data_IF_614864936622
#
_entry.id   IF_614864936622
#
_cell.length_a   1.000
_cell.length_b   1.000
_cell.length_c   1.000
_cell.angle_alpha   90.00
_cell.angle_beta   90.00
_cell.angle_gamma   90.00
#
_symmetry.space_group_name_H-M   'P 1'
#
loop_
_entity.id
_entity.type
_entity.pdbx_description
1 polymer ?
#
# COMPACT_ATOMS: atom_id res chain seq x y z
N UNK A 1 -34.60 -7.18 -5.92
CA UNK A 1 -34.30 -6.62 -4.87
C UNK A 1 -33.09 -5.38 -4.69
N UNK A 2 -34.40 -4.14 -4.71
CA UNK A 2 -33.21 -2.53 -4.53
C UNK A 2 -32.67 -2.54 -3.54
N UNK A 3 -31.46 -1.99 -3.14
CA UNK A 3 -30.67 -1.53 -1.73
C UNK A 3 -30.23 0.04 -2.15
N UNK A 4 -30.82 0.60 -1.47
CA UNK A 4 -29.71 2.24 -1.82
C UNK A 4 -29.48 2.54 -0.16
N UNK A 5 -28.23 2.33 -0.13
CA UNK A 5 -27.07 2.81 1.00
C UNK A 5 -26.60 4.23 0.96
N UNK A 6 -26.75 4.99 2.02
CA UNK A 6 -26.27 6.21 1.94
C UNK A 6 -25.29 5.96 3.60
N UNK A 7 -24.48 6.43 3.65
CA UNK A 7 -23.36 6.31 4.90
C UNK A 7 -22.69 7.28 4.93
N UNK A 8 -22.84 7.75 6.07
CA UNK A 8 -21.55 9.18 6.42
C UNK A 8 -20.40 8.63 7.38
N UNK A 9 -19.25 9.36 7.08
CA UNK A 9 -17.88 8.61 7.64
C UNK A 9 -17.15 9.65 8.20
N UNK A 10 -17.18 9.46 9.78
CA UNK A 10 -16.89 10.48 10.28
C UNK A 10 -15.23 10.60 11.60
N UNK A 11 -13.99 10.58 11.01
CA UNK A 11 -12.92 10.64 11.96
C UNK A 11 -11.99 11.01 12.58
N UNK A 12 -11.96 10.87 13.94
CA UNK A 12 -11.11 11.50 15.05
C UNK A 12 -9.79 11.06 15.12
N UNK A 13 -8.85 11.20 14.39
CA UNK A 13 -7.18 10.74 14.66
C UNK A 13 -6.31 11.53 15.42
N UNK A 14 -5.37 11.19 16.28
CA UNK A 14 -4.33 11.72 16.77
C UNK A 14 -3.64 10.54 17.09
N UNK A 15 -2.14 11.32 16.42
CA UNK A 15 -0.94 10.54 16.24
C UNK A 15 0.01 11.27 17.67
N UNK A 16 1.04 10.42 18.12
CA UNK A 16 2.37 10.98 18.79
C UNK A 16 3.00 10.49 18.32
N UNK A 17 4.67 11.17 17.64
CA UNK A 17 5.61 10.35 17.47
C UNK A 17 7.02 10.98 18.17
N UNK A 18 7.90 10.27 18.51
CA UNK A 18 9.11 10.59 19.51
C UNK A 18 9.94 9.63 18.49
N UNK A 19 11.39 10.41 18.42
CA UNK A 19 12.52 9.63 18.06
C UNK A 19 13.87 10.05 18.73
N UNK A 20 14.88 9.09 19.09
CA UNK A 20 16.36 9.17 19.69
C UNK A 20 16.86 9.02 18.28
N UNK A 21 17.81 9.37 18.00
CA UNK A 21 18.93 9.35 16.75
C UNK A 21 20.04 9.48 17.58
N UNK A 22 20.91 9.02 17.39
CA UNK A 22 22.33 9.02 18.02
C UNK A 22 23.28 8.36 16.61
N UNK A 23 24.43 9.39 16.56
CA UNK A 23 25.71 8.79 15.59
C UNK A 23 26.93 9.07 16.12
N UNK A 24 27.37 7.82 16.24
CA UNK A 24 28.76 8.10 16.38
C UNK A 24 30.15 7.81 15.09
N UNK A 25 30.23 8.98 14.94
CA UNK A 25 31.79 9.10 14.07
C UNK A 25 33.11 8.58 14.40
N UNK A 26 33.83 7.96 13.95
CA UNK A 26 34.80 7.46 14.00
C UNK A 26 36.31 8.37 13.10
N UNK A 27 35.25 8.74 11.78
CA UNK A 27 35.69 9.07 10.95
C UNK A 27 34.79 9.10 9.53
N UNK A 28 34.44 9.86 8.90
CA UNK A 28 33.43 10.36 7.40
C UNK A 28 33.49 8.70 6.74
N UNK A 29 34.01 7.90 6.96
CA UNK A 29 33.91 5.97 6.43
C UNK A 29 33.82 5.67 7.32
N UNK A 30 33.69 5.97 8.85
CA UNK A 30 33.23 5.10 10.27
C UNK A 30 31.80 5.34 10.98
N UNK A 31 31.46 4.92 10.44
CA UNK A 31 29.67 5.26 11.43
C UNK A 31 29.18 4.34 12.14
N UNK A 32 28.85 4.86 12.97
CA UNK A 32 27.13 3.98 13.67
C UNK A 32 26.11 4.82 14.23
N UNK A 33 25.11 4.62 13.59
CA UNK A 33 23.97 5.07 13.51
C UNK A 33 23.03 4.35 14.67
N UNK A 34 22.41 4.99 15.46
CA UNK A 34 21.58 3.87 16.37
C UNK A 34 20.30 4.85 15.82
N UNK A 35 18.84 4.39 16.16
CA UNK A 35 17.86 5.14 15.86
C UNK A 35 16.45 4.01 16.67
N UNK A 36 15.70 4.87 18.26
CA UNK A 36 15.01 4.38 18.39
C UNK A 36 13.47 5.57 18.34
N UNK A 37 12.57 4.62 17.83
CA UNK A 37 11.27 5.61 17.33
C UNK A 37 10.28 4.70 18.11
N UNK A 38 8.75 5.85 18.57
CA UNK A 38 7.95 5.17 19.42
C UNK A 38 6.58 6.06 18.30
N UNK A 39 6.08 5.16 17.86
CA UNK A 39 4.81 5.93 17.34
C UNK A 39 3.59 5.16 18.08
N UNK A 40 2.81 6.14 18.21
CA UNK A 40 1.09 6.26 18.55
C UNK A 40 0.16 6.69 17.18
N UNK A 41 -0.90 5.92 16.74
CA UNK A 41 -1.64 6.98 16.12
C UNK A 41 -2.71 5.66 16.64
N UNK A 42 -4.01 6.69 16.44
CA UNK A 42 -5.57 6.21 16.71
C UNK A 42 -6.39 6.99 17.01
N UNK A 43 -7.98 6.66 17.22
CA UNK A 43 -8.72 7.40 17.63
C UNK A 43 -10.08 6.52 16.91
N UNK A 44 -11.29 7.58 17.32
CA UNK A 44 -13.00 6.33 17.11
C UNK A 44 -12.84 6.84 15.14
N UNK A 45 -13.31 6.22 14.39
CA UNK A 45 -13.68 6.30 13.20
C UNK A 45 -15.42 6.07 13.39
N UNK A 46 -16.17 6.95 13.10
CA UNK A 46 -17.98 6.01 13.28
C UNK A 46 -18.31 6.50 12.01
N UNK A 47 -19.05 5.68 11.56
CA UNK A 47 -19.69 5.55 10.69
C UNK A 47 -21.63 5.17 10.60
N UNK A 48 -22.22 6.13 10.58
CA UNK A 48 -23.43 5.71 10.25
C UNK A 48 -24.23 5.81 8.65
N UNK A 49 -24.85 4.78 9.06
CA UNK A 49 -25.28 4.36 7.59
C UNK A 49 -27.08 4.23 7.74
N UNK A 50 -27.51 4.40 6.12
CA UNK A 50 -28.93 3.84 6.28
C UNK A 50 -29.76 3.50 4.97
N UNK A 51 -30.31 2.33 4.99
CA UNK A 51 -30.15 1.56 4.04
C UNK A 51 -31.65 1.37 3.71
N UNK A 52 -31.99 1.88 2.41
CA UNK A 52 -33.81 1.30 2.34
C UNK A 52 -33.86 0.35 0.95
N UNK A 53 -33.76 -0.75 1.66
CA UNK A 53 -34.16 -2.49 1.07
C UNK A 53 -35.43 -2.42 0.47
N UNK A 54 -35.77 -2.63 -1.05
CA UNK A 54 -36.86 -2.89 -1.47
C UNK A 54 -37.23 -4.17 -2.11
N UNK A 55 -37.96 -4.82 -1.49
CA UNK A 55 -38.71 -6.05 -1.90
C UNK A 55 -39.55 -5.80 -2.97
N UNK A 56 -39.62 -7.42 -3.68
CA UNK A 56 -41.09 -7.28 -4.27
C UNK A 56 -42.76 -7.11 -3.79
N UNK A 57 -42.74 -7.08 -2.47
CA UNK A 57 -43.77 -7.19 -1.64
C UNK A 57 -43.59 -6.41 -0.55
N UNK A 58 -42.52 -5.89 0.13
CA UNK A 58 -42.72 -4.80 1.06
C UNK A 58 -41.63 -3.91 0.86
N UNK A 59 -40.88 -2.94 1.64
CA UNK A 59 -39.18 -2.06 1.51
C UNK A 59 -39.24 -1.95 3.41
N UNK A 60 -38.38 -2.22 3.49
CA UNK A 60 -37.14 -1.99 4.77
C UNK A 60 -36.65 -0.92 4.93
N UNK A 61 -36.36 -0.37 6.01
CA UNK A 61 -35.64 0.76 5.97
C UNK A 61 -34.30 0.47 7.42
N UNK A 62 -33.36 0.53 7.93
CA UNK A 62 -32.78 0.28 8.30
C UNK A 62 -30.98 1.67 8.77
N UNK A 63 -30.80 1.23 10.06
CA UNK A 63 -30.05 2.66 10.59
C UNK A 63 -29.14 1.59 11.35
N UNK A 64 -27.75 1.68 10.87
CA UNK A 64 -26.52 1.71 11.45
C UNK A 64 -25.85 2.65 11.90
N UNK A 65 -25.12 2.37 12.65
CA UNK A 65 -24.25 3.23 13.55
C UNK A 65 -23.23 2.42 13.77
N UNK A 66 -22.17 2.64 13.56
CA UNK A 66 -20.52 1.52 14.03
C UNK A 66 -19.50 2.76 14.58
N UNK A 67 -19.12 2.11 15.23
CA UNK A 67 -17.66 3.06 15.67
C UNK A 67 -16.74 1.79 16.17
N UNK A 68 -15.44 2.31 15.43
CA UNK A 68 -14.51 1.81 15.31
C UNK A 68 -13.13 2.49 15.72
N UNK A 69 -12.94 2.01 17.26
CA UNK A 69 -11.86 2.80 17.79
C UNK A 69 -10.74 2.23 17.64
N UNK A 70 -9.95 2.81 17.08
CA UNK A 70 -8.38 1.89 16.89
C UNK A 70 -7.22 2.62 17.34
N UNK A 71 -6.38 1.65 18.08
CA UNK A 71 -5.14 2.09 18.57
C UNK A 71 -3.64 1.45 18.35
N UNK A 72 -2.98 1.92 17.81
CA UNK A 72 -2.22 1.34 17.27
C UNK A 72 -0.45 2.01 17.81
N UNK A 73 0.13 1.35 18.65
CA UNK A 73 1.24 1.74 18.91
C UNK A 73 2.65 1.03 18.19
N UNK A 74 3.63 1.34 18.14
CA UNK A 74 4.80 0.58 17.04
C UNK A 74 5.65 1.25 17.72
N UNK A 75 6.86 0.60 18.04
CA UNK A 75 8.32 0.59 18.56
C UNK A 75 9.01 0.19 17.48
N UNK A 76 10.36 0.97 16.87
CA UNK A 76 11.18 0.50 15.78
C UNK A 76 12.42 0.84 16.59
N UNK A 77 13.50 0.10 16.50
CA UNK A 77 15.10 -0.37 17.19
C UNK A 77 15.67 -0.07 15.09
N UNK A 78 16.52 0.51 15.30
CA UNK A 78 17.46 0.48 14.22
C UNK A 78 18.80 0.54 14.31
N UNK A 79 20.13 -0.18 14.31
CA UNK A 79 21.35 0.13 14.26
C UNK A 79 22.19 -0.17 13.64
N UNK A 80 22.72 0.59 12.64
CA UNK A 80 23.66 0.27 11.47
C UNK A 80 24.83 1.16 11.65
N UNK A 81 25.67 -0.09 10.96
CA UNK A 81 27.68 -0.25 11.18
C UNK A 81 28.01 0.16 9.45
N UNK A 82 28.61 1.35 9.65
CA UNK A 82 28.76 1.62 8.13
C UNK A 82 30.58 1.64 8.32
N UNK A 83 31.72 1.06 7.63
CA UNK A 83 33.01 0.67 7.46
C UNK A 83 33.17 0.60 6.13
N UNK A 84 34.22 1.45 5.83
CA UNK A 84 35.44 1.40 4.57
C UNK A 84 36.29 0.73 5.44
N UNK A 85 36.38 -1.03 5.05
CA UNK A 85 36.83 -1.72 5.11
C UNK A 85 38.47 -2.12 4.44
N UNK A 86 38.11 -1.57 2.84
CA UNK A 86 39.20 -0.67 2.42
C UNK A 86 39.01 -0.39 1.14
N UNK A 87 39.81 0.47 0.59
CA UNK A 87 39.67 1.86 -0.09
C UNK A 87 38.68 1.26 -1.23
N UNK A 88 38.34 0.40 -1.70
CA UNK A 88 37.67 -0.15 -2.71
C UNK A 88 36.33 -0.85 -2.04
N UNK A 89 36.41 -1.20 -1.05
CA UNK A 89 35.34 -1.89 -0.30
C UNK A 89 34.80 -1.11 1.23
N UNK A 90 33.23 -1.08 1.14
CA UNK A 90 32.47 -0.42 2.22
C UNK A 90 31.75 -1.98 2.42
N UNK A 91 31.70 -2.43 3.55
CA UNK A 91 30.81 -3.06 4.41
C UNK A 91 29.88 -1.86 5.15
N UNK A 92 28.69 -2.13 5.31
CA UNK A 92 27.54 -1.96 5.93
C UNK A 92 26.63 -3.03 6.46
N UNK A 93 26.17 -3.25 8.11
CA UNK A 93 25.79 -4.05 8.38
C UNK A 93 25.00 -3.56 9.60
N UNK A 94 23.66 -3.77 10.18
CA UNK A 94 23.09 -3.63 11.33
C UNK A 94 21.68 -4.52 11.29
N UNK A 95 21.02 -4.30 12.22
CA UNK A 95 20.04 -4.95 12.63
C UNK A 95 18.80 -3.55 12.69
N UNK A 96 17.66 -4.14 12.46
CA UNK A 96 16.49 -3.68 12.55
C UNK A 96 14.87 -4.48 13.19
N UNK A 97 14.75 -3.90 14.33
CA UNK A 97 13.40 -4.33 15.27
C UNK A 97 12.40 -3.53 14.92
N UNK A 98 11.48 -4.21 14.93
CA UNK A 98 9.76 -3.50 15.15
C UNK A 98 9.00 -4.27 15.65
N UNK A 99 8.50 -4.08 16.45
CA UNK A 99 7.05 -4.36 17.16
C UNK A 99 5.68 -3.37 16.99
N UNK A 100 4.43 -3.98 16.70
CA UNK A 100 3.47 -3.15 16.02
C UNK A 100 2.23 -3.92 17.30
N UNK A 101 1.64 -3.26 17.97
CA UNK A 101 0.25 -3.44 18.89
C UNK A 101 -0.66 -2.65 18.14
N UNK A 102 -1.69 -3.19 17.81
CA UNK A 102 -3.45 -2.80 17.30
C UNK A 102 -4.01 -3.33 18.17
N UNK A 103 -4.88 -2.59 18.78
CA UNK A 103 -6.12 -2.89 19.23
C UNK A 103 -7.19 -1.98 18.73
N UNK A 104 -8.46 -2.96 18.16
CA UNK A 104 -9.18 -2.23 17.52
C UNK A 104 -11.22 -2.70 18.34
N UNK A 105 -11.36 -2.56 19.27
CA UNK A 105 -12.98 -2.36 19.43
C UNK A 105 -14.01 -1.69 18.24
N UNK A 106 -14.86 -2.20 17.77
CA UNK A 106 -15.96 -1.59 16.62
C UNK A 106 -17.25 -2.24 17.56
N UNK A 107 -17.57 -1.67 17.83
CA UNK A 107 -18.96 -0.96 18.52
C UNK A 107 -20.47 -0.81 17.21
N UNK A 108 -21.36 -1.87 16.85
CA UNK A 108 -22.36 -1.53 16.39
C UNK A 108 -23.71 -1.33 16.55
N UNK A 109 -24.23 -0.58 16.58
CA UNK A 109 -25.73 -0.44 16.79
C UNK A 109 -26.53 -0.30 15.98
N UNK A 110 -28.16 -1.06 15.66
CA UNK A 110 -28.82 -1.10 14.70
C UNK A 110 -30.03 -0.63 15.33
N UNK A 111 -31.15 -0.15 14.14
CA UNK A 111 -32.51 -0.20 14.48
C UNK A 111 -32.98 0.22 13.11
N UNK A 112 -34.37 0.64 13.62
CA UNK A 112 -35.53 0.99 12.16
C UNK A 112 -35.39 2.27 11.94
N UNK A 113 -35.41 3.19 12.86
CA UNK A 113 -34.70 4.67 12.99
C UNK A 113 -33.85 4.92 13.92
N UNK A 114 -32.80 6.44 13.34
CA UNK A 114 -32.21 7.15 14.59
C UNK A 114 -31.98 7.22 16.04
N UNK A 115 -33.76 6.93 16.22
CA UNK A 115 -33.96 7.47 17.85
C UNK A 115 -34.22 5.34 18.90
N UNK A 116 -34.12 4.62 17.64
CA UNK A 116 -34.45 3.75 18.66
C UNK A 116 -33.30 2.55 18.44
N UNK A 117 -31.97 3.10 17.96
CA UNK A 117 -31.28 2.21 17.90
C UNK A 117 -30.68 1.51 19.11
N UNK A 118 -30.61 0.29 19.06
CA UNK A 118 -29.82 -0.81 20.24
C UNK A 118 -28.65 -0.92 19.61
N UNK A 119 -27.61 -1.85 20.81
CA UNK A 119 -26.52 -2.34 20.49
C UNK A 119 -26.64 -3.76 20.02
N UNK A 120 -25.81 -4.29 18.88
CA UNK A 120 -25.82 -5.30 18.12
C UNK A 120 -24.59 -6.11 18.69
N UNK A 121 -24.84 -7.10 19.28
CA UNK A 121 -24.12 -8.04 20.02
C UNK A 121 -23.34 -9.00 19.16
N UNK A 122 -23.57 -8.78 18.16
CA UNK A 122 -23.20 -9.74 17.50
C UNK A 122 -22.53 -9.38 16.17
N UNK A 123 -22.73 -8.06 15.92
CA UNK A 123 -22.16 -6.98 15.38
C UNK A 123 -20.83 -6.54 15.85
N UNK A 124 -20.79 -7.06 17.34
CA UNK A 124 -19.39 -6.56 17.99
C UNK A 124 -18.22 -7.26 17.84
N UNK A 125 -16.69 -6.89 17.73
CA UNK A 125 -15.51 -7.26 17.40
C UNK A 125 -14.61 -6.28 18.25
N UNK A 126 -13.53 -7.17 19.09
CA UNK A 126 -12.04 -6.46 19.15
C UNK A 126 -11.13 -7.35 19.02
N UNK A 127 -10.32 -6.40 17.69
CA UNK A 127 -9.43 -7.18 16.89
C UNK A 127 -8.11 -7.13 17.46
N UNK A 128 -7.69 -7.75 18.23
CA UNK A 128 -5.93 -7.32 18.71
C UNK A 128 -4.96 -8.18 17.86
N UNK A 129 -4.06 -6.82 17.10
CA UNK A 129 -3.34 -7.45 16.64
C UNK A 129 -1.65 -7.48 16.67
N UNK A 130 -0.81 -8.27 17.02
CA UNK A 130 0.45 -7.80 17.56
C UNK A 130 1.27 -8.42 16.00
N UNK A 131 2.82 -7.54 15.71
CA UNK A 131 3.15 -7.79 14.55
C UNK A 131 4.58 -7.48 15.27
N UNK A 132 5.71 -8.76 15.30
CA UNK A 132 7.10 -8.38 15.59
C UNK A 132 8.05 -9.00 14.56
N UNK A 133 8.65 -7.86 14.44
CA UNK A 133 9.96 -8.03 13.49
C UNK A 133 11.23 -8.04 13.26
N UNK A 134 11.77 -8.63 13.70
CA UNK A 134 13.70 -8.66 13.99
C UNK A 134 14.31 -9.08 12.71
N UNK A 135 15.37 -8.26 12.15
CA UNK A 135 16.11 -8.83 10.53
C UNK A 135 17.92 -8.43 11.36
N UNK A 136 18.56 -8.84 10.90
CA UNK A 136 20.16 -8.63 10.70
C UNK A 136 20.31 -8.98 9.31
N UNK A 137 20.62 -7.79 8.77
CA UNK A 137 21.48 -7.74 7.90
C UNK A 137 22.96 -7.18 7.30
N UNK A 138 23.23 -7.47 6.62
CA UNK A 138 25.10 -7.04 5.78
C UNK A 138 24.87 -6.89 4.23
N UNK A 139 25.58 -5.82 4.02
CA UNK A 139 25.90 -5.74 2.44
C UNK A 139 27.49 -4.86 1.83
N UNK A 140 27.84 -5.41 1.10
CA UNK A 140 29.06 -5.23 0.58
C UNK A 140 29.10 -4.88 -0.77
N UNK A 141 29.85 -3.30 -0.76
CA UNK A 141 29.34 -2.61 -1.92
C UNK A 141 30.76 -1.96 -2.40
N UNK A 142 31.10 -1.89 -3.58
CA UNK A 142 32.37 -1.22 -4.40
C UNK A 142 32.12 -0.69 -5.35
N UNK A 143 33.72 0.42 -5.09
CA UNK A 143 33.22 0.88 -6.84
C UNK A 143 34.39 1.00 -7.26
N UNK A 144 35.02 0.56 -8.30
CA UNK A 144 36.31 0.59 -8.98
C UNK A 144 36.40 0.98 -10.29
N UNK A 145 36.93 2.24 -10.75
CA UNK A 145 36.71 2.90 -11.86
C UNK A 145 35.15 2.69 -12.09
N UNK A 146 34.45 2.43 -13.52
CA UNK A 146 33.52 2.52 -14.20
C UNK A 146 32.36 1.15 -13.42
N UNK A 147 33.05 0.57 -12.81
CA UNK A 147 32.23 -0.54 -12.34
C UNK A 147 31.76 -0.62 -10.87
N UNK A 148 30.55 -0.20 -10.31
CA UNK A 148 30.13 -0.86 -8.58
C UNK A 148 29.37 -1.99 -8.61
N UNK A 149 29.68 -2.55 -7.55
CA UNK A 149 28.44 -3.46 -7.06
C UNK A 149 27.90 -3.41 -5.08
N UNK A 150 26.90 -3.85 -5.69
CA UNK A 150 26.28 -4.05 -3.64
C UNK A 150 25.63 -5.14 -4.01
N UNK A 151 26.40 -6.20 -2.97
CA UNK A 151 25.60 -7.34 -2.67
C UNK A 151 25.11 -7.23 -1.58
N UNK A 152 24.04 -7.99 -0.68
CA UNK A 152 23.40 -8.00 0.50
C UNK A 152 22.94 -9.11 0.72
N UNK A 153 22.79 -9.25 1.90
CA UNK A 153 21.80 -10.15 2.80
C UNK A 153 21.08 -10.15 3.89
N UNK A 154 19.67 -9.80 3.76
CA UNK A 154 19.15 -9.87 5.29
C UNK A 154 18.14 -10.99 5.42
N UNK A 155 18.27 -11.21 6.46
CA UNK A 155 17.70 -12.35 7.87
C UNK A 155 16.83 -11.68 8.11
N UNK A 156 15.06 -12.01 8.33
CA UNK A 156 14.18 -11.90 9.02
C UNK A 156 13.67 -12.98 9.85
N UNK A 157 13.51 -12.88 11.29
CA UNK A 157 12.23 -13.62 12.36
C UNK A 157 11.25 -12.50 12.25
N UNK A 158 9.67 -13.05 12.01
CA UNK A 158 8.62 -12.24 12.05
C UNK A 158 7.86 -13.29 12.57
N UNK A 159 7.16 -12.68 13.84
CA UNK A 159 5.82 -13.42 14.30
C UNK A 159 4.61 -12.27 14.67
N UNK A 160 3.63 -13.37 14.16
CA UNK A 160 2.17 -12.45 14.13
C UNK A 160 1.30 -13.63 15.54
N UNK A 161 1.19 -12.67 16.00
CA UNK A 161 -0.12 -12.87 16.97
C UNK A 161 -1.82 -12.21 16.93
N UNK A 162 -2.93 -12.67 16.89
CA UNK A 162 -3.81 -12.28 16.46
C UNK A 162 -4.96 -13.01 17.19
N UNK A 163 -6.17 -12.00 17.84
CA UNK A 163 -7.35 -12.55 19.05
C UNK A 163 -8.40 -11.73 18.10
N UNK A 164 -9.37 -12.29 18.17
CA UNK A 164 -10.75 -11.57 17.72
C UNK A 164 -11.82 -12.20 18.83
N UNK A 165 -12.23 -11.16 19.27
CA UNK A 165 -13.54 -11.21 20.66
C UNK A 165 -14.88 -10.79 20.37
N UNK A 166 -15.31 -11.61 20.67
CA UNK A 166 -17.06 -11.61 20.77
C UNK A 166 -17.32 -10.46 21.72
N UNK A 167 -18.35 -9.59 21.71
CA UNK A 167 -19.20 -9.28 22.86
C UNK A 167 -19.19 -10.28 24.50
N UNK A 168 -18.67 -9.30 25.37
CA UNK A 168 -18.15 -9.88 26.81
C UNK A 168 -17.07 -10.62 26.85
N UNK A 169 -16.63 -11.19 25.52
CA UNK A 169 -15.10 -12.14 25.89
C UNK A 169 -13.85 -10.63 26.35
N UNK A 170 -12.95 -11.63 27.14
CA UNK A 170 -11.67 -11.07 27.68
C UNK A 170 -10.88 -11.91 26.75
N UNK A 171 -9.52 -10.96 27.08
CA UNK A 171 -8.23 -11.46 26.11
C UNK A 171 -7.86 -13.11 26.73
N UNK A 172 -8.44 -13.49 28.09
CA UNK A 172 -8.28 -14.97 28.61
C UNK A 172 -9.27 -15.79 28.10
N UNK A 173 -10.13 -15.56 27.11
CA UNK A 173 -11.23 -16.36 26.87
C UNK A 173 -10.68 -16.65 25.53
N UNK A 174 -9.97 -16.16 24.58
CA UNK A 174 -9.86 -16.47 23.45
C UNK A 174 -7.91 -17.02 23.17
N UNK A 175 -7.91 -18.36 22.47
CA UNK A 175 -6.83 -18.78 22.25
C UNK A 175 -5.95 -18.00 21.74
N UNK A 176 -4.42 -17.02 21.51
CA UNK A 176 -4.44 -16.41 20.39
C UNK A 176 -4.21 -16.83 18.93
N UNK A 177 -4.08 -17.15 18.07
CA UNK A 177 -3.70 -17.02 16.60
C UNK A 177 -2.09 -17.28 16.74
N UNK A 178 -1.03 -17.88 16.73
CA UNK A 178 0.13 -17.18 16.68
C UNK A 178 1.00 -17.62 15.43
N UNK A 179 1.51 -17.31 14.92
CA UNK A 179 2.04 -17.18 13.12
C UNK A 179 3.66 -16.90 13.25
N UNK A 180 4.74 -17.65 13.65
CA UNK A 180 6.31 -17.65 13.28
C UNK A 180 6.74 -17.83 11.56
N UNK A 181 8.25 -16.94 11.16
CA UNK A 181 8.03 -17.38 10.33
C UNK A 181 9.89 -16.94 10.04
N UNK A 182 10.87 -17.33 9.40
CA UNK A 182 12.25 -16.81 9.15
C UNK A 182 12.21 -16.97 7.23
N UNK A 183 12.67 -15.82 6.85
CA UNK A 183 13.36 -15.76 5.25
C UNK A 183 14.57 -15.54 5.24
N UNK A 184 15.14 -15.15 4.61
CA UNK A 184 16.09 -14.81 3.74
C UNK A 184 16.09 -13.49 2.55
N UNK A 185 16.60 -12.57 2.63
CA UNK A 185 16.31 -11.99 1.47
C UNK A 185 17.85 -11.04 0.65
N UNK A 186 18.45 -11.83 -0.31
CA UNK A 186 19.36 -11.48 -1.01
C UNK A 186 18.66 -10.25 -2.05
N UNK A 187 19.84 -9.29 -1.96
CA UNK A 187 20.00 -8.33 -3.64
C UNK A 187 21.50 -8.25 -3.76
N UNK A 188 21.34 -7.98 -5.35
CA UNK A 188 22.24 -7.87 -5.96
C UNK A 188 22.21 -6.50 -6.96
N UNK A 189 22.90 -5.61 -6.82
CA UNK A 189 23.08 -4.58 -7.99
C UNK A 189 24.39 -4.51 -8.74
N UNK A 190 24.29 -4.58 -10.00
CA UNK A 190 25.81 -4.32 -10.51
C UNK A 190 25.50 -3.18 -11.39
N UNK A 191 26.44 -2.35 -11.64
CA UNK A 191 26.30 -1.16 -12.34
C UNK A 191 27.48 -1.07 -13.31
N UNK A 192 27.91 -0.29 -14.51
CA UNK A 192 28.50 -0.26 -15.15
C UNK A 192 28.65 0.88 -15.87
N UNK A 193 29.26 1.79 -15.66
CA UNK A 193 29.70 3.56 -16.38
C UNK A 193 30.47 3.69 -17.52
N UNK A 194 29.51 3.69 -18.41
CA UNK A 194 29.97 3.85 -20.40
C UNK A 194 30.01 5.53 -20.40
N UNK A 195 31.20 5.43 -21.30
CA UNK A 195 31.15 6.95 -21.88
C UNK A 195 29.94 7.33 -22.21
N UNK A 196 30.23 8.76 -22.12
CA UNK A 196 29.26 9.68 -22.88
C UNK A 196 27.81 9.91 -21.63
N UNK A 197 27.95 9.44 -20.60
CA UNK A 197 27.23 9.44 -19.17
C UNK A 197 26.00 8.38 -19.42
N UNK A 198 26.58 7.35 -20.36
CA UNK A 198 26.05 5.96 -20.31
C UNK A 198 25.86 5.26 -18.48
N UNK A 199 25.06 4.83 -18.49
CA UNK A 199 24.87 3.59 -17.26
C UNK A 199 24.36 2.48 -17.69
N UNK A 200 25.07 0.80 -17.53
CA UNK A 200 24.30 -0.07 -17.79
C UNK A 200 23.97 -0.64 -16.21
N UNK A 201 22.66 -1.24 -15.77
CA UNK A 201 22.67 -1.87 -14.37
C UNK A 201 22.18 -3.14 -14.30
N UNK A 202 21.88 -4.08 -13.92
CA UNK A 202 21.64 -5.64 -13.60
C UNK A 202 21.49 -5.27 -11.93
N UNK A 203 20.05 -5.71 -11.53
CA UNK A 203 19.62 -5.80 -10.10
C UNK A 203 19.02 -7.09 -10.45
N UNK A 204 18.84 -7.84 -9.14
CA UNK A 204 18.07 -8.67 -8.30
C UNK A 204 17.97 -8.53 -6.67
N UNK A 205 16.45 -8.49 -6.51
CA UNK A 205 15.89 -8.13 -5.00
C UNK A 205 15.09 -9.62 -4.86
N UNK A 206 14.76 -10.03 -3.64
CA UNK A 206 13.54 -10.79 -3.46
C UNK A 206 12.88 -9.62 -2.02
N UNK A 207 11.67 -10.29 -1.90
CA UNK A 207 10.75 -8.82 -1.48
C UNK A 207 9.68 -10.27 -0.38
N UNK A 208 9.35 -9.39 1.03
CA UNK A 208 8.07 -9.93 1.00
C UNK A 208 7.08 -9.08 1.42
N UNK A 209 5.65 -9.66 1.37
CA UNK A 209 4.69 -9.11 1.50
C UNK A 209 3.77 -9.42 2.65
N UNK A 210 3.41 -9.09 3.48
CA UNK A 210 3.35 -10.43 4.68
C UNK A 210 1.38 -9.92 5.04
N UNK A 211 0.75 -10.64 5.41
CA UNK A 211 -0.81 -9.96 5.50
C UNK A 211 -1.27 -8.79 6.20
N UNK A 212 -1.76 -8.00 6.67
CA UNK A 212 -2.29 -7.00 7.73
C UNK A 212 -3.44 -7.48 8.14
N UNK A 213 -3.89 -6.67 9.08
CA UNK A 213 -4.52 -6.96 10.47
C UNK A 213 -5.82 -7.04 10.00
N UNK A 214 -6.26 -6.68 8.96
CA UNK A 214 -7.84 -6.46 8.16
C UNK A 214 -8.21 -8.19 7.91
N UNK A 215 -6.85 -8.49 6.76
CA UNK A 215 -6.83 -9.65 6.31
C UNK A 215 -6.87 -10.58 7.09
N UNK A 216 -6.02 -10.72 8.06
CA UNK A 216 -6.44 -11.64 9.23
C UNK A 216 -7.22 -11.70 10.71
N UNK A 217 -8.46 -10.67 10.34
CA UNK A 217 -9.61 -10.65 11.25
C UNK A 217 -10.59 -11.24 10.60
N UNK A 218 -10.75 -12.82 11.48
CA UNK A 218 -11.56 -13.88 10.90
C UNK A 218 -12.99 -13.42 11.41
N UNK A 219 -13.36 -12.28 12.12
CA UNK A 219 -14.88 -11.51 12.40
C UNK A 219 -15.66 -11.51 11.25
N UNK A 220 -17.49 -12.25 11.06
CA UNK A 220 -17.78 -11.71 9.88
C UNK A 220 -18.67 -10.65 9.80
N UNK A 221 -18.09 -9.84 9.24
CA UNK A 221 -18.71 -8.23 8.84
C UNK A 221 -20.21 -8.64 8.17
N UNK A 222 -20.81 -8.74 8.92
CA UNK A 222 -22.26 -8.95 8.73
C UNK A 222 -22.91 -7.93 8.63
N UNK A 223 -23.09 -6.55 8.40
CA UNK A 223 -23.28 -4.76 8.19
C UNK A 223 -24.43 -5.70 7.09
N UNK A 224 -23.98 -5.78 6.15
CA UNK A 224 -24.46 -6.06 5.08
C UNK A 224 -24.99 -7.63 5.08
N UNK A 225 -25.99 -7.95 5.34
CA UNK A 225 -26.54 -9.59 5.78
C UNK A 225 -26.70 -10.07 3.67
N UNK A 226 -26.19 -9.54 2.74
CA UNK A 226 -26.44 -10.13 1.47
C UNK A 226 -25.24 -10.03 0.89
N UNK A 227 -23.50 -9.10 2.16
CA UNK A 227 -22.51 -9.11 1.08
C UNK A 227 -21.61 -9.17 2.34
N UNK A 228 -21.22 -10.58 2.65
CA UNK A 228 -20.49 -11.32 3.76
C UNK A 228 -18.80 -11.03 3.97
N UNK A 229 -18.05 -10.55 4.99
CA UNK A 229 -16.83 -10.13 4.50
C UNK A 229 -16.36 -10.61 5.75
N UNK A 230 -14.95 -10.96 5.62
CA UNK A 230 -13.99 -11.51 6.61
C UNK A 230 -12.52 -12.07 6.13
N UNK A 231 -11.30 -11.78 7.12
CA UNK A 231 -10.27 -12.11 7.14
C UNK A 231 -9.73 -13.75 6.99
N UNK A 232 -9.00 -13.93 7.13
CA UNK A 232 -8.23 -15.38 7.00
C UNK A 232 -6.78 -15.20 7.98
N UNK A 233 -7.00 -16.04 8.73
CA UNK A 233 -5.81 -15.48 10.16
C UNK A 233 -4.61 -17.08 9.68
N UNK A 234 -4.84 -17.78 8.65
CA UNK A 234 -4.06 -18.90 7.84
C UNK A 234 -3.16 -18.02 7.38
N UNK A 235 -3.24 -17.15 6.61
CA UNK A 235 -3.10 -16.64 5.07
C UNK A 235 -1.15 -16.36 5.31
N UNK A 236 -0.39 -17.05 4.29
CA UNK A 236 1.15 -17.06 4.84
C UNK A 236 1.50 -15.14 3.71
N UNK A 237 2.43 -14.92 3.85
CA UNK A 237 3.21 -13.88 3.35
C UNK A 237 3.38 -14.61 2.02
N UNK A 238 3.34 -13.53 0.57
CA UNK A 238 3.36 -13.53 -0.48
C UNK A 238 5.16 -13.10 -0.41
N UNK A 239 6.32 -14.01 -1.73
CA UNK A 239 7.39 -13.53 -1.58
C UNK A 239 7.16 -12.87 -3.05
N UNK A 240 8.57 -11.91 -3.39
CA UNK A 240 8.58 -11.83 -4.65
C UNK A 240 9.78 -11.83 -4.99
N UNK A 241 10.69 -12.08 -6.39
CA UNK A 241 11.63 -11.97 -6.60
C UNK A 241 11.56 -11.02 -8.18
N UNK A 242 12.47 -10.11 -8.38
CA UNK A 242 12.99 -9.29 -9.24
C UNK A 242 13.71 -9.41 -9.69
N UNK A 243 14.12 -9.21 -11.18
CA UNK A 243 15.28 -9.40 -11.78
C UNK A 243 14.79 -8.10 -13.23
N UNK A 244 16.23 -7.03 -13.17
CA UNK A 244 16.14 -5.79 -13.49
C UNK A 244 17.11 -5.37 -14.72
N UNK A 245 17.42 -5.16 -15.87
CA UNK A 245 18.15 -4.54 -17.01
C UNK A 245 17.74 -3.48 -17.00
N UNK A 246 18.85 -2.62 -16.50
CA UNK A 246 18.35 -1.17 -16.45
C UNK A 246 19.53 -0.29 -17.60
N UNK A 247 19.17 0.35 -18.08
CA UNK A 247 19.75 1.63 -19.07
C UNK A 247 19.80 3.16 -19.41
N UNK A 248 20.56 3.68 -18.74
CA UNK A 248 20.24 5.13 -18.04
C UNK A 248 21.39 5.96 -19.20
N UNK A 249 20.64 6.96 -19.85
CA UNK A 249 21.38 7.70 -20.91
C UNK A 249 20.97 9.35 -20.26
N UNK A 250 22.01 10.32 -19.51
CA UNK A 250 21.75 11.81 -19.20
C UNK A 250 22.29 12.49 -20.38
N UNK A 251 21.62 13.40 -20.79
CA UNK A 251 22.05 14.31 -21.10
C UNK A 251 22.31 15.80 -20.88
N UNK A 252 22.35 17.39 -21.22
CA UNK A 252 22.59 18.26 -20.18
C UNK A 252 20.66 18.49 -19.94
N UNK A 253 20.20 18.37 -20.76
CA UNK A 253 18.81 18.83 -20.13
C UNK A 253 17.49 17.45 -20.41
N UNK A 254 18.29 16.81 -20.73
CA UNK A 254 17.11 15.06 -21.24
C UNK A 254 17.81 13.94 -20.44
N UNK A 255 17.10 12.81 -19.99
CA UNK A 255 17.36 11.50 -19.44
C UNK A 255 16.74 10.88 -19.64
N UNK A 256 17.52 9.56 -20.39
CA UNK A 256 16.26 8.28 -20.81
C UNK A 256 16.77 7.15 -19.64
N UNK A 257 15.74 6.61 -19.21
CA UNK A 257 16.11 4.94 -18.51
C UNK A 257 15.12 4.08 -19.28
N UNK A 258 15.62 3.41 -19.85
CA UNK A 258 14.59 1.43 -20.40
C UNK A 258 15.33 0.84 -18.98
N UNK A 259 13.92 0.18 -18.76
CA UNK A 259 14.26 -0.94 -17.92
C UNK A 259 13.23 -2.03 -18.50
N UNK A 260 13.80 -3.46 -18.55
CA UNK A 260 13.79 -5.15 -18.60
C UNK A 260 13.87 -5.23 -17.83
N UNK A 261 12.25 -6.38 -17.33
CA UNK A 261 12.34 -6.59 -16.02
C UNK A 261 11.26 -8.09 -15.89
N UNK A 262 11.17 -8.64 -15.09
CA UNK A 262 10.69 -10.22 -14.71
C UNK A 262 10.90 -10.23 -13.26
N UNK A 263 9.34 -10.02 -12.81
CA UNK A 263 8.91 -10.35 -11.38
C UNK A 263 7.77 -11.50 -11.25
N UNK A 264 8.46 -12.42 -10.32
CA UNK A 264 7.58 -13.63 -10.34
C UNK A 264 7.46 -13.69 -8.21
N UNK A 265 5.92 -13.51 -8.31
CA UNK A 265 5.49 -13.75 -7.31
C UNK A 265 4.73 -15.04 -6.94
N UNK A 266 5.10 -15.78 -5.64
CA UNK A 266 4.50 -17.24 -5.10
C UNK A 266 3.58 -16.74 -3.71
N UNK A 267 2.09 -17.58 -4.01
CA UNK A 267 1.58 -17.27 -2.49
C UNK A 267 0.59 -16.08 -2.50
N UNK A 268 0.41 -15.65 -3.78
CA UNK A 268 -0.46 -14.37 -3.79
C UNK A 268 -1.66 -14.75 -3.00
N UNK A 269 -1.45 -13.10 -1.86
CA UNK A 269 -3.13 -12.89 -1.25
C UNK A 269 -3.60 -12.15 -2.39
N UNK A 270 -4.79 -12.65 -2.32
CA UNK A 270 -5.90 -12.78 -3.39
C UNK A 270 -7.33 -12.74 -2.40
N UNK A 271 -7.98 -11.92 -2.65
CA UNK A 271 -9.56 -11.80 -2.01
C UNK A 271 -10.24 -12.86 -2.87
N UNK A 272 -11.15 -13.39 -2.34
CA UNK A 272 -11.59 -14.40 -3.47
C UNK A 272 -13.09 -14.18 -2.78
N UNK A 273 -14.14 -14.39 -3.35
CA UNK A 273 -15.94 -14.69 -3.02
C UNK A 273 -16.27 -15.81 -3.88
N UNK A 274 -17.13 -16.27 -3.17
CA UNK A 274 -18.17 -16.98 -3.55
C UNK A 274 -19.49 -16.58 -2.48
N UNK A 275 -20.42 -17.72 -3.27
CA UNK A 275 -21.69 -17.74 -3.06
C UNK A 275 -22.77 -18.57 -2.04
N UNK A 276 -22.72 -18.69 -0.93
CA UNK A 276 -23.43 -19.86 -0.14
C UNK A 276 -25.15 -19.43 -0.27
N UNK A 277 -25.81 -20.08 -0.70
CA UNK A 277 -27.19 -19.48 -0.54
C UNK A 277 -27.81 -18.47 -1.63
N UNK A 278 -28.03 -17.19 -1.39
CA UNK A 278 -28.32 -16.40 -1.38
C UNK A 278 -27.38 -14.68 -1.26
N UNK A 279 -26.78 -15.77 0.08
CA UNK A 279 -25.37 -14.32 -0.04
C UNK A 279 -23.94 -14.60 -0.28
N UNK A 280 -23.67 -13.16 -0.55
CA UNK A 280 -21.80 -13.59 -1.21
C UNK A 280 -20.93 -13.15 -0.16
N UNK A 281 -20.04 -14.55 0.16
CA UNK A 281 -18.79 -14.24 0.86
C UNK A 281 -17.60 -13.93 0.48
N UNK A 282 -17.04 -13.58 0.99
CA UNK A 282 -15.55 -12.46 0.36
C UNK A 282 -14.74 -12.73 1.72
N UNK A 283 -13.75 -13.10 1.87
CA UNK A 283 -12.03 -13.41 2.03
C UNK A 283 -11.00 -13.92 1.23
N UNK A 284 -10.06 -13.58 1.91
CA UNK A 284 -8.52 -14.08 1.49
C UNK A 284 -7.77 -15.05 1.61
N UNK A 285 -7.10 -15.97 0.83
CA UNK A 285 -6.52 -16.29 0.24
C UNK A 285 -5.04 -16.72 -0.50
N UNK A 286 -4.41 -17.69 0.08
CA UNK A 286 -2.87 -17.62 -1.09
C UNK A 286 -2.94 -18.90 -2.03
N UNK A 287 -3.78 -18.05 -3.35
CA UNK A 287 -4.00 -18.60 -4.81
C UNK A 287 -3.24 -17.60 -5.54
N UNK A 288 -2.89 -18.75 -6.39
CA UNK A 288 -2.16 -18.21 -7.74
C UNK A 288 -0.72 -17.69 -8.00
N UNK A 289 0.31 -18.07 -8.63
CA UNK A 289 1.65 -17.49 -8.64
C UNK A 289 1.34 -16.37 -10.14
N UNK A 290 2.45 -15.29 -9.95
CA UNK A 290 2.27 -14.97 -10.47
C UNK A 290 3.57 -13.90 -11.31
N UNK A 291 3.61 -13.70 -12.56
CA UNK A 291 4.53 -13.66 -13.39
C UNK A 291 4.53 -12.57 -14.30
N UNK A 292 5.20 -11.09 -13.68
CA UNK A 292 4.75 -10.01 -14.71
C UNK A 292 6.69 -9.83 -15.39
N UNK A 293 6.11 -9.72 -16.48
CA UNK A 293 7.37 -9.04 -17.17
C UNK A 293 7.11 -8.20 -18.19
N UNK A 294 7.96 -7.15 -18.40
CA UNK A 294 7.89 -5.49 -19.01
C UNK A 294 9.13 -5.46 -19.35
N UNK A 295 8.57 -3.89 -19.75
CA UNK A 295 9.71 -2.81 -19.91
C UNK A 295 8.74 -1.62 -19.43
N UNK A 296 9.66 -0.84 -19.09
CA UNK A 296 9.75 0.85 -18.16
C UNK A 296 10.37 1.58 -18.86
N UNK A 297 9.94 2.56 -19.46
CA UNK A 297 10.41 3.97 -20.12
C UNK A 297 10.45 5.24 -19.55
N UNK A 298 11.17 5.86 -19.16
CA UNK A 298 11.34 7.02 -18.12
C UNK A 298 11.84 8.07 -19.06
N UNK A 299 11.46 9.11 -19.41
CA UNK A 299 11.83 10.01 -19.67
C UNK A 299 11.57 11.59 -19.27
N UNK A 300 12.67 11.94 -19.02
CA UNK A 300 12.97 13.79 -18.31
C UNK A 300 13.12 14.27 -19.70
N UNK A 301 12.61 15.94 -19.56
CA UNK A 301 13.37 16.42 -20.41
C UNK A 301 12.42 17.92 -20.42
N UNK A 302 13.92 18.96 -20.12
CA UNK A 302 13.47 20.74 -19.50
C UNK A 302 13.80 21.39 -20.84
N UNK A 303 12.86 22.01 -21.83
CA UNK A 303 12.90 22.52 -22.12
C UNK A 303 12.78 23.93 -22.02
N UNK A 304 13.46 24.64 -22.54
CA UNK A 304 13.39 26.37 -22.66
C UNK A 304 13.69 26.94 -20.89
N UNK A 305 14.54 26.05 -20.59
CA UNK A 305 14.07 26.60 -18.80
C UNK A 305 12.71 26.94 -18.15
N UNK A 306 11.39 26.62 -19.33
CA UNK A 306 10.20 26.66 -18.47
C UNK A 306 9.43 25.55 -18.85
N UNK A 307 9.48 24.59 -19.27
CA UNK A 307 8.89 23.03 -19.07
C UNK A 307 9.76 22.07 -18.83
N UNK A 308 9.47 21.57 -17.45
CA UNK A 308 10.28 20.32 -17.18
C UNK A 308 9.46 18.99 -17.98
N UNK A 309 9.25 18.43 -18.73
CA UNK A 309 8.38 16.85 -19.00
C UNK A 309 9.03 15.81 -18.21
N UNK A 310 8.04 14.78 -17.68
CA UNK A 310 8.39 13.67 -16.98
C UNK A 310 7.46 13.07 -18.06
N UNK A 311 7.99 11.50 -18.63
CA UNK A 311 6.83 10.75 -19.42
C UNK A 311 7.17 9.29 -18.67
N UNK A 312 6.04 8.38 -17.92
CA UNK A 312 6.67 7.18 -17.88
C UNK A 312 5.98 6.05 -18.53
N UNK A 313 6.16 5.06 -19.17
CA UNK A 313 5.11 4.31 -19.91
C UNK A 313 5.75 2.64 -19.56
N UNK A 314 5.08 2.20 -18.96
CA UNK A 314 5.31 0.65 -18.35
C UNK A 314 4.52 -0.20 -19.26
N UNK A 315 5.01 -1.35 -19.91
CA UNK A 315 4.40 -1.97 -20.81
C UNK A 315 5.08 -3.64 -20.32
N UNK A 316 3.87 -4.57 -20.57
CA UNK A 316 3.69 -5.56 -19.03
C UNK A 316 2.99 -6.33 -19.94
N UNK A 317 3.50 -7.56 -20.05
CA UNK A 317 2.88 -9.10 -19.68
C UNK A 317 2.51 -9.64 -18.05
N UNK A 318 1.40 -10.03 -17.42
CA UNK A 318 1.23 -10.62 -16.30
C UNK A 318 0.50 -12.04 -16.83
N UNK A 319 1.35 -13.06 -16.56
CA UNK A 319 1.05 -14.00 -16.22
C UNK A 319 0.29 -14.73 -14.83
N UNK A 320 -1.35 -15.23 -14.37
CA UNK A 320 -1.19 -15.83 -13.69
C UNK A 320 -1.46 -17.14 -14.00
N UNK A 321 -1.01 -17.99 -12.88
CA UNK A 321 -1.10 -19.53 -12.62
C UNK A 321 -2.53 -19.92 -12.51
N UNK A 322 -3.02 -21.26 -13.45
CA UNK A 322 -3.68 -22.10 -12.56
C UNK A 322 -4.09 -22.38 -11.17
N UNK A 323 -5.13 -22.12 -10.39
CA UNK A 323 -5.23 -22.70 -9.24
C UNK A 323 -6.50 -23.51 -9.08
N UNK A 324 -6.66 -23.54 -8.08
CA UNK A 324 -7.80 -24.55 -6.74
C UNK A 324 -7.87 -24.42 -6.07
N UNK A 325 -8.76 -23.89 -5.31
CA UNK A 325 -9.15 -23.73 -3.68
C UNK A 325 -10.27 -24.79 -3.33
N UNK A 326 -10.72 -25.36 -2.31
CA UNK A 326 -11.67 -25.91 -1.86
C UNK A 326 -12.05 -25.17 -0.49
N UNK A 327 -13.16 -24.68 -0.54
CA UNK A 327 -13.73 -23.62 0.45
C UNK A 327 -14.86 -24.59 1.42
N UNK A 328 -14.70 -24.67 2.50
CA UNK A 328 -15.33 -24.91 3.75
C UNK A 328 -16.50 -23.77 4.14
N UNK A 329 -17.71 -23.87 3.40
CA UNK A 329 -18.99 -22.91 3.66
C UNK A 329 -18.82 -22.65 5.17
N UNK A 330 -19.85 -21.89 6.07
CA UNK A 330 -20.27 -21.94 7.22
C UNK A 330 -21.32 -22.62 7.06
N UNK A 331 -22.07 -22.87 6.09
CA UNK A 331 -23.32 -24.19 6.11
C UNK A 331 -22.85 -25.60 6.18
N UNK A 332 -21.00 -25.82 6.20
CA UNK A 332 -20.90 -27.09 6.06
C UNK A 332 -20.90 -27.68 4.84
N UNK A 333 -21.04 -26.71 3.49
CA UNK A 333 -20.36 -27.19 2.12
C UNK A 333 -18.97 -26.91 2.05
N UNK A 334 -18.71 -27.89 1.11
CA UNK A 334 -17.38 -27.75 0.22
C UNK A 334 -17.73 -26.73 -1.25
N UNK A 335 -17.12 -25.89 -1.19
CA UNK A 335 -17.59 -25.13 -2.19
C UNK A 335 -15.68 -24.97 -2.63
N UNK A 336 -15.90 -25.85 -4.17
CA UNK A 336 -14.39 -25.89 -5.32
C UNK A 336 -14.72 -24.40 -6.08
N UNK A 337 -13.49 -24.15 -5.53
CA UNK A 337 -13.06 -22.64 -6.50
C UNK A 337 -11.77 -22.58 -7.35
N UNK A 338 -11.95 -22.65 -8.69
CA UNK A 338 -10.52 -22.47 -9.88
C UNK A 338 -10.99 -21.54 -10.30
N UNK A 339 -9.36 -20.93 -10.55
CA UNK A 339 -9.36 -20.06 -11.57
C UNK A 339 -8.40 -20.67 -12.79
N UNK A 340 -9.16 -20.51 -14.32
CA UNK A 340 -7.57 -21.04 -15.60
C UNK A 340 -6.30 -20.16 -15.05
N UNK A 341 -5.43 -20.46 -15.87
CA UNK A 341 -4.04 -20.00 -15.90
C UNK A 341 -4.51 -18.59 -17.00
N UNK A 342 -4.37 -17.28 -16.99
CA UNK A 342 -4.74 -16.33 -17.53
C UNK A 342 -2.97 -15.80 -18.07
N UNK A 343 -3.05 -14.94 -19.17
CA UNK A 343 -2.42 -14.25 -19.83
C UNK A 343 -2.71 -12.97 -20.06
N UNK A 344 -2.40 -11.38 -20.13
CA UNK A 344 -2.85 -10.33 -19.85
C UNK A 344 -1.91 -9.38 -20.50
N UNK A 345 -1.46 -8.99 -21.59
CA UNK A 345 -0.89 -7.54 -22.35
C UNK A 345 -1.43 -6.39 -21.25
N UNK A 346 -0.88 -5.87 -20.79
CA UNK A 346 -1.40 -4.14 -19.59
C UNK A 346 -0.29 -3.39 -19.95
N UNK A 347 -0.56 -2.29 -19.92
CA UNK A 347 -0.09 -1.13 -19.94
C UNK A 347 -0.74 0.13 -19.17
N UNK A 348 0.26 1.13 -18.86
CA UNK A 348 0.34 2.18 -17.98
C UNK A 348 1.42 3.52 -18.46
N UNK A 349 0.61 4.69 -18.22
CA UNK A 349 1.42 5.78 -18.86
C UNK A 349 1.26 7.01 -17.84
N UNK A 350 1.90 7.56 -17.37
CA UNK A 350 2.14 8.61 -16.58
C UNK A 350 3.13 10.24 -17.26
N UNK A 351 2.30 11.24 -17.78
CA UNK A 351 3.23 12.70 -17.85
C UNK A 351 2.70 13.82 -16.57
N UNK A 352 4.05 14.17 -16.63
CA UNK A 352 3.55 15.19 -15.66
C UNK A 352 4.80 15.98 -16.24
N UNK A 353 3.96 17.50 -16.34
CA UNK A 353 4.54 18.83 -17.10
C UNK A 353 4.60 19.61 -15.97
N UNK A 354 5.83 20.45 -15.55
CA UNK A 354 5.57 21.33 -14.57
C UNK A 354 5.69 22.74 -15.55
N UNK A 355 5.15 23.47 -15.64
CA UNK A 355 6.00 25.04 -16.33
C UNK A 355 5.59 26.50 -15.74
N UNK A 356 7.13 26.71 -16.28
CA UNK A 356 6.92 28.56 -15.35
C UNK A 356 6.17 29.53 -15.90
N UNK A 357 5.05 30.13 -15.40
CA UNK A 357 4.50 30.27 -16.13
C UNK A 357 4.81 32.08 -15.50
N UNK A 358 4.32 33.29 -16.30
CA UNK A 358 4.58 34.72 -16.07
C UNK A 358 4.36 35.08 -14.37
N UNK A 359 4.41 36.09 -14.12
CA UNK A 359 4.20 36.59 -12.59
C UNK A 359 4.60 35.35 -11.75
N UNK A 360 5.98 34.89 -11.91
CA UNK A 360 6.58 33.50 -10.95
C UNK A 360 5.44 32.20 -10.40
N UNK A 361 4.38 32.06 -11.34
CA UNK A 361 3.21 30.82 -11.33
C UNK A 361 4.15 29.71 -12.07
N UNK A 362 4.19 28.59 -10.72
CA UNK A 362 4.29 27.32 -11.32
C UNK A 362 3.02 26.52 -11.62
N UNK A 363 2.75 25.86 -13.18
CA UNK A 363 1.89 25.29 -13.22
C UNK A 363 2.07 23.50 -13.00
N UNK A 364 1.49 22.63 -12.83
CA UNK A 364 1.81 21.36 -12.48
C UNK A 364 0.23 20.50 -13.27
N UNK A 365 0.58 19.73 -14.36
CA UNK A 365 -0.17 18.97 -15.06
C UNK A 365 -0.21 17.65 -14.64
N UNK A 366 -0.68 16.68 -14.56
CA UNK A 366 -0.07 15.01 -14.64
C UNK A 366 -1.56 14.72 -14.79
N UNK A 367 -1.44 13.99 -16.43
CA UNK A 367 -1.87 12.78 -16.89
C UNK A 367 -1.53 11.57 -16.63
N UNK A 368 -3.05 10.66 -16.31
CA UNK A 368 -2.35 9.06 -15.90
C UNK A 368 -3.46 8.17 -16.78
N UNK A 369 -2.76 7.41 -17.09
CA UNK A 369 -3.58 6.03 -17.57
C UNK A 369 -3.16 4.54 -17.60
N UNK A 370 -3.78 3.92 -16.74
CA UNK A 370 -4.02 1.78 -16.83
C UNK A 370 -5.23 1.45 -17.82
N UNK A 371 -4.53 0.35 -18.56
CA UNK A 371 -5.05 -0.03 -19.19
C UNK A 371 -6.13 -1.13 -18.50
N UNK A 372 -6.56 -2.37 -18.86
CA UNK A 372 -6.99 -3.30 -18.61
C UNK A 372 -6.07 -3.66 -17.65
N UNK A 373 -6.89 -4.48 -16.71
CA UNK A 373 -5.80 -5.58 -15.74
C UNK A 373 -6.59 -6.55 -15.75
N UNK A 374 -6.15 -7.96 -15.53
CA UNK A 374 -7.16 -9.38 -15.14
C UNK A 374 -6.40 -9.44 -13.67
N UNK A 375 -7.06 -10.33 -13.11
CA UNK A 375 -7.26 -10.71 -11.72
C UNK A 375 -7.38 -12.43 -11.23
N UNK A 376 -6.89 -12.37 -9.91
CA UNK A 376 -7.14 -13.84 -10.17
C UNK A 376 -8.95 -14.70 -10.61
N UNK A 377 -9.45 -13.89 -10.25
CA UNK A 377 -11.42 -14.36 -10.10
C UNK A 377 -11.86 -13.09 -10.79
N UNK A 378 -10.97 -12.77 -11.84
CA UNK A 378 -12.51 -11.58 -13.18
C UNK A 378 -10.87 -10.76 -13.62
N UNK A 379 -11.65 -9.33 -13.90
CA UNK A 379 -10.69 -8.50 -14.18
C UNK A 379 -11.35 -6.63 -13.85
N UNK A 380 -9.73 -5.80 -13.75
CA UNK A 380 -10.34 -4.37 -12.76
C UNK A 380 -10.54 -3.55 -15.00
N UNK A 381 -11.26 -2.77 -14.87
CA UNK A 381 -11.48 -1.89 -16.68
C UNK A 381 -10.16 -0.56 -16.26
N UNK A 382 -10.11 -0.68 -17.48
CA UNK A 382 -8.79 0.37 -17.00
C UNK A 382 -9.54 2.06 -17.31
N UNK A 383 -8.65 2.91 -16.62
CA UNK A 383 -8.72 3.68 -15.91
C UNK A 383 -7.70 5.16 -16.68
N UNK A 384 -8.35 6.70 -17.16
CA UNK A 384 -7.42 7.51 -16.66
C UNK A 384 -7.79 9.03 -16.05
N UNK A 385 -6.68 9.81 -15.80
CA UNK A 385 -7.84 10.72 -15.02
C UNK A 385 -6.19 12.01 -15.06
N UNK A 386 -6.75 13.32 -15.31
CA UNK A 386 -5.90 14.39 -14.90
C UNK A 386 -6.08 15.17 -14.22
N UNK A 387 -4.85 15.56 -13.49
CA UNK A 387 -4.80 16.42 -12.23
C UNK A 387 -4.58 17.86 -12.43
N UNK A 388 -4.47 19.29 -11.81
CA UNK A 388 -4.06 20.50 -12.21
C UNK A 388 -3.90 20.91 -11.37
N UNK A 389 -2.52 21.49 -11.07
CA UNK A 389 -2.27 22.54 -10.06
C UNK A 389 -0.80 24.03 -10.61
N UNK A 390 -1.87 25.40 -10.16
CA UNK A 390 -1.11 26.50 -9.88
C UNK A 390 -0.28 26.52 -8.23
N UNK A 391 0.81 26.97 -8.35
CA UNK A 391 1.05 27.52 -7.53
C UNK A 391 1.87 29.22 -7.52
N UNK A 392 1.79 29.49 -6.53
CA UNK A 392 2.85 31.29 -6.58
C UNK A 392 2.64 31.24 -5.06
N UNK A 393 4.50 31.52 -5.31
CA UNK A 393 5.27 31.98 -4.16
C UNK A 393 5.58 33.76 -4.06
N UNK A 394 5.33 34.72 -3.04
CA UNK A 394 5.88 35.65 -2.68
C UNK A 394 5.73 36.11 -1.50
N UNK A 395 6.91 36.65 -1.03
CA UNK A 395 7.86 36.84 0.52
C UNK A 395 7.40 35.60 1.35
N UNK A 396 7.03 35.80 2.32
CA UNK A 396 6.37 34.36 3.43
C UNK A 396 5.47 33.70 2.91
N UNK A 397 4.85 33.83 1.75
CA UNK A 397 3.02 33.61 1.52
C UNK A 397 3.45 32.80 0.46
N UNK A 398 3.32 31.19 0.40
CA UNK A 398 2.81 30.53 -0.68
C UNK A 398 1.03 30.36 -1.10
N UNK A 399 0.35 30.57 -1.69
CA UNK A 399 -0.88 30.02 -2.50
C UNK A 399 -0.78 28.89 -3.32
N UNK A 400 -1.40 28.06 -3.10
CA UNK A 400 -1.66 26.51 -4.11
C UNK A 400 -3.01 26.13 -4.52
N UNK A 401 -3.80 26.41 -5.76
CA UNK A 401 -4.58 25.96 -6.11
C UNK A 401 -4.62 24.52 -7.41
N UNK A 402 -5.29 23.51 -6.39
CA UNK A 402 -5.08 22.32 -7.09
C UNK A 402 -6.14 22.01 -7.37
N UNK A 403 -6.33 21.00 -8.86
CA UNK A 403 -7.75 20.48 -9.03
C UNK A 403 -7.54 18.79 -9.29
N UNK A 404 -8.16 18.26 -8.63
CA UNK A 404 -7.75 17.03 -8.85
C UNK A 404 -8.87 16.00 -9.68
N UNK A 405 -8.31 15.37 -10.24
CA UNK A 405 -9.38 14.92 -11.60
C UNK A 405 -10.39 15.38 -12.18
N UNK A 406 -9.81 16.43 -13.08
CA UNK A 406 -10.05 17.86 -13.76
C UNK A 406 -11.36 17.60 -14.37
N UNK A 407 -11.60 16.07 -15.07
CA UNK A 407 -12.60 15.55 -15.72
C UNK A 407 -13.77 14.64 -15.66
N UNK A 408 -13.49 14.21 -13.92
CA UNK A 408 -14.51 13.40 -13.48
C UNK A 408 -14.47 12.25 -14.17
N UNK A 409 -13.26 11.49 -14.23
CA UNK A 409 -13.05 10.48 -15.12
C UNK A 409 -12.68 9.23 -14.01
N UNK A 410 -11.95 9.66 -12.76
CA UNK A 410 -11.93 8.33 -12.44
C UNK A 410 -13.25 7.50 -11.72
N UNK A 411 -13.22 6.17 -12.37
CA UNK A 411 -13.97 5.33 -12.35
C UNK A 411 -13.63 4.02 -11.90
N UNK A 412 -13.56 3.33 -10.80
CA UNK A 412 -13.48 1.99 -10.63
C UNK A 412 -14.09 0.85 -10.72
N UNK A 413 -14.10 0.45 -11.71
CA UNK A 413 -14.74 -0.96 -12.19
C UNK A 413 -13.96 -2.14 -12.02
N UNK A 414 -14.61 -3.05 -11.73
CA UNK A 414 -14.26 -4.49 -11.74
C UNK A 414 -15.14 -5.77 -11.58
N UNK A 415 -15.07 -6.38 -12.06
CA UNK A 415 -15.66 -7.83 -12.75
C UNK A 415 -15.01 -8.79 -12.01
N UNK A 416 -16.08 -9.80 -10.95
CA UNK A 416 -15.62 -10.79 -10.61
C UNK A 416 -16.12 -11.95 -10.72
N UNK A 417 -15.73 -13.39 -11.62
CA UNK A 417 -16.40 -14.48 -11.91
C UNK A 417 -16.33 -15.30 -11.04
N UNK A 418 -17.48 -15.99 -10.45
CA UNK A 418 -17.64 -17.14 -9.60
C UNK A 418 -18.00 -18.84 -10.20
N UNK A 419 -18.48 -19.56 -9.97
CA UNK A 419 -18.73 -20.82 -10.80
C UNK A 419 -20.14 -20.97 -11.21
N UNK A 420 -21.21 -19.91 -10.36
CA UNK A 420 -22.67 -19.72 -10.83
C UNK A 420 -22.87 -18.12 -10.45
N UNK A 421 -22.03 -17.29 -10.71
CA UNK A 421 -22.37 -16.13 -10.60
C UNK A 421 -21.16 -14.88 -11.36
N UNK A 422 -21.71 -13.56 -11.53
CA UNK A 422 -20.72 -12.57 -12.70
C UNK A 422 -21.29 -11.53 -11.60
N UNK A 423 -20.21 -10.63 -10.80
CA UNK A 423 -20.70 -9.74 -10.02
C UNK A 423 -19.92 -8.42 -10.63
N UNK A 424 -20.37 -7.30 -11.02
CA UNK A 424 -19.87 -5.98 -11.24
C UNK A 424 -20.28 -5.14 -10.30
N UNK A 425 -19.12 -4.50 -10.44
CA UNK A 425 -18.63 -3.09 -8.48
C UNK A 425 -18.15 -1.92 -9.83
N UNK A 426 -19.10 -0.51 -9.90
CA UNK A 426 -18.66 0.55 -10.00
C UNK A 426 -18.32 1.40 -9.11
N UNK A 427 -17.53 1.82 -8.94
CA UNK A 427 -16.87 2.74 -7.24
C UNK A 427 -16.74 4.01 -7.76
N UNK A 428 -17.51 4.88 -7.94
CA UNK A 428 -16.87 6.61 -7.82
C UNK A 428 -17.19 7.50 -6.34
N UNK A 429 -15.69 8.00 -6.44
CA UNK A 429 -15.39 8.45 -5.50
C UNK A 429 -15.39 10.05 -5.12
N UNK A 430 -16.30 10.34 -5.07
CA UNK A 430 -16.31 11.96 -5.16
C UNK A 430 -15.89 12.80 -5.90
N UNK A 431 -15.74 12.38 -6.97
CA UNK A 431 -15.28 13.34 -8.54
C UNK A 431 -14.49 14.32 -8.00
N UNK A 432 -14.44 15.43 -9.18
CA UNK A 432 -13.70 16.73 -9.37
C UNK A 432 -13.35 17.32 -7.45
N UNK A 433 -11.92 17.65 -7.34
CA UNK A 433 -12.14 17.64 -6.20
C UNK A 433 -10.86 19.01 -6.10
N UNK A 434 -11.35 20.49 -5.55
CA UNK A 434 -10.36 21.55 -5.69
C UNK A 434 -10.10 22.03 -4.72
N UNK A 435 -8.75 22.14 -4.26
CA UNK A 435 -8.18 22.41 -2.86
C UNK A 435 -7.13 23.46 -2.95
N UNK A 436 -8.18 24.88 -2.22
CA UNK A 436 -6.32 26.07 -1.98
C UNK A 436 -6.16 26.03 -1.06
N UNK A 437 -4.85 25.63 -0.63
CA UNK A 437 -3.76 25.87 0.29
C UNK A 437 -3.12 27.21 -0.13
N UNK A 438 -3.51 27.99 0.97
CA UNK A 438 -2.53 28.92 1.90
C UNK A 438 -1.91 28.90 2.62
N UNK A 439 -0.48 29.07 2.52
CA UNK A 439 0.71 28.68 3.63
C UNK A 439 1.14 30.06 3.94
N UNK A 440 1.68 30.20 5.00
CA UNK A 440 2.32 31.92 5.50
C UNK A 440 3.56 31.33 6.38
N UNK A 441 4.88 31.22 6.13
CA UNK A 441 6.12 31.01 6.41
C UNK A 441 6.47 32.24 7.38
N UNK A 442 7.12 32.32 8.92
CA UNK A 442 7.43 32.60 9.79
C UNK A 442 8.67 32.61 10.24
N UNK A 443 9.86 33.59 10.42
CA UNK A 443 11.06 33.12 11.15
C UNK A 443 12.54 33.42 10.10
N UNK A 444 13.00 33.32 11.23
CA UNK A 444 14.44 32.71 10.17
C UNK A 444 14.26 32.09 9.00
N UNK A 445 14.42 32.18 7.99
CA UNK A 445 14.18 31.32 6.72
C UNK A 445 15.54 31.12 5.75
N UNK A 446 16.76 31.54 6.64
CA UNK A 446 17.85 31.52 6.11
C UNK A 446 18.62 30.61 6.68
N UNK A 447 18.05 29.92 8.11
CA UNK A 447 18.56 29.25 8.91
C UNK A 447 19.07 27.61 7.88
N UNK A 448 20.15 27.55 7.41
CA UNK A 448 20.64 26.03 6.95
C UNK A 448 20.20 25.09 7.57
N UNK A 449 18.80 23.91 7.23
CA UNK A 449 18.44 22.80 7.92
C UNK A 449 20.12 22.21 8.50
N UNK A 450 19.61 21.90 9.61
CA UNK A 450 20.75 21.12 10.52
C UNK A 450 21.05 19.66 9.53
N UNK A 451 22.04 19.82 9.11
CA UNK A 451 22.21 18.40 7.83
C UNK A 451 22.72 17.53 9.06
N UNK A 452 22.20 17.44 10.16
CA UNK A 452 22.02 15.98 11.03
C UNK A 452 20.92 15.21 10.92
N UNK A 453 19.97 16.06 10.34
CA UNK A 453 18.91 15.51 10.58
C UNK A 453 18.11 14.74 9.42
N UNK A 454 19.03 14.48 8.57
CA UNK A 454 18.39 13.26 6.95
C UNK A 454 18.19 11.75 7.63
N UNK A 455 17.34 11.94 8.62
CA UNK A 455 16.92 10.76 8.66
C UNK A 455 15.54 10.89 7.86
N UNK A 456 15.63 9.69 6.68
CA UNK A 456 14.47 9.75 5.85
C UNK A 456 12.74 9.57 7.05
N UNK A 457 12.16 10.64 6.89
CA UNK A 457 11.06 10.22 7.59
C UNK A 457 10.60 9.13 7.51
N UNK A 458 10.54 8.57 8.50
CA UNK A 458 10.19 7.11 9.24
C UNK A 458 8.90 6.83 8.67
N UNK A 459 8.92 6.35 7.17
CA UNK A 459 7.75 5.95 6.70
C UNK A 459 6.68 5.44 7.63
N UNK A 460 5.81 5.78 8.22
CA UNK A 460 4.76 5.59 9.19
C UNK A 460 3.67 4.78 8.32
N UNK A 461 3.83 4.94 6.98
CA UNK A 461 3.07 4.19 6.17
C UNK A 461 3.74 2.57 6.05
N UNK A 462 3.54 2.08 6.78
CA UNK A 462 3.99 0.58 6.52
C UNK A 462 2.38 -0.13 6.16
N UNK A 463 1.37 0.94 5.81
CA UNK A 463 0.49 0.43 5.27
C UNK A 463 0.85 0.92 3.74
N UNK A 464 1.22 0.21 2.55
CA UNK A 464 0.96 0.32 1.15
C UNK A 464 -0.19 0.97 0.95
N UNK A 465 -0.76 2.29 1.00
CA UNK A 465 -1.88 2.69 0.79
C UNK A 465 -2.44 2.31 -0.86
N UNK A 466 -2.31 1.87 -1.61
CA UNK A 466 -1.57 1.03 -2.49
C UNK A 466 -2.63 0.01 -2.66
N UNK A 467 -1.93 -0.74 -1.67
CA UNK A 467 -3.19 -2.20 -1.63
C UNK A 467 -4.23 -2.36 -0.70
N UNK A 468 -4.87 -1.46 0.31
CA UNK A 468 -5.86 -1.37 0.90
C UNK A 468 -6.56 -0.45 0.68
N UNK A 469 -7.79 -1.12 -0.40
CA UNK A 469 -8.98 -0.68 -0.17
C UNK A 469 -9.61 -1.40 -1.86
N UNK A 470 -9.64 -2.13 -1.79
CA UNK A 470 -10.46 -3.30 -2.92
C UNK A 470 -11.34 -4.09 -2.09
N UNK A 471 -12.00 -3.78 -1.56
CA UNK A 471 -13.39 -4.33 -1.19
C UNK A 471 -14.11 -3.85 -2.10
#
# INVERSE_FOLDING_TARGET
>A
LTNDDYSKNNGDHRGMHAELNYTHKWNDNHTLDFILGYNHWGGPNRRSSEEDIEYSDHSELKYQEQTMDMSTRSWETKLDYTNKIAEWLKLEAGFNGRYSHEDTPTDTYTGTSASDMTQNEALYNRFIYNNNVSALYATLGSKVENFSFSAGLRGEAWQIKTRSLAFGQTEADVTPFKKNNFALFPSLFLSYSLPHDNEMQINYTRRIRRPWGGQLNSFHDISDPTNVSYGNPELQPQYSNSFELNYLKSWTFHMLSLSAYVRTTSDMMNRISYLDGDVMYSTWANIADEVNSGCEIVSKNSFWNRLDLTTTVNLYNNHISGWNYDFLAESGKLIPLSGKKQNSFAWSARMMANVKLPWSISMQATGNYNSKMLSAQGSRQGGWSVDLGFRRAFGPWSISLNCRDLFDSRRFKSTTNGPDYTQYNERWRGGRTVRLTVKFSFGNMNAKPNKNGDGEPMDGSGYDASGGMDG
#
